data_IF_260377184071
#
_entry.id   IF_260377184071
#
_cell.length_a   1.000
_cell.length_b   1.000
_cell.length_c   1.000
_cell.angle_alpha   90.00
_cell.angle_beta   90.00
_cell.angle_gamma   90.00
#
_symmetry.space_group_name_H-M   'P 1'
#
loop_
_entity.id
_entity.type
_entity.pdbx_description
1 polymer ?
#
# COMPACT_ATOMS: atom_id res chain seq x y z
N UNK A 1 -1.11 4.01 -19.52
CA UNK A 1 -1.32 4.94 -18.43
C UNK A 1 -0.18 5.70 -18.38
N UNK A 2 -0.16 6.67 -17.74
CA UNK A 2 0.90 7.75 -16.92
C UNK A 2 1.04 6.74 -15.74
N UNK A 3 2.96 6.46 -15.25
CA UNK A 3 2.98 5.98 -13.70
C UNK A 3 4.54 6.66 -13.38
N UNK A 4 4.83 6.96 -12.20
CA UNK A 4 5.82 7.39 -11.51
C UNK A 4 7.03 5.70 -11.11
N UNK A 5 7.96 5.25 -12.10
CA UNK A 5 8.64 3.88 -11.76
C UNK A 5 10.01 4.19 -11.40
N UNK A 6 10.42 2.91 -10.95
CA UNK A 6 11.66 2.88 -10.70
C UNK A 6 12.25 1.82 -11.70
N UNK A 7 13.18 1.96 -12.64
CA UNK A 7 13.84 1.49 -12.92
C UNK A 7 14.65 0.38 -12.58
N UNK A 8 16.14 1.52 -12.09
CA UNK A 8 16.84 0.93 -11.49
C UNK A 8 17.18 1.71 -10.04
N UNK A 9 17.28 1.33 -9.41
CA UNK A 9 17.26 2.14 -7.41
C UNK A 9 18.75 2.49 -7.91
N UNK A 10 18.84 4.08 -7.00
CA UNK A 10 19.72 4.54 -7.51
C UNK A 10 19.49 6.00 -6.16
N UNK A 11 20.56 6.82 -5.59
CA UNK A 11 20.31 7.70 -4.69
C UNK A 11 19.20 8.83 -5.32
N UNK A 12 18.18 9.04 -4.39
CA UNK A 12 17.14 9.95 -5.23
C UNK A 12 17.42 10.97 -4.97
N UNK A 13 18.81 11.57 -5.05
CA UNK A 13 19.22 12.68 -5.74
C UNK A 13 19.42 12.72 -7.30
N UNK A 14 19.36 11.54 -7.42
CA UNK A 14 20.03 11.14 -8.88
C UNK A 14 18.97 11.08 -10.40
N UNK A 15 17.44 11.31 -9.15
CA UNK A 15 16.01 11.24 -9.90
C UNK A 15 16.03 9.76 -10.20
N UNK A 16 15.89 8.49 -9.42
CA UNK A 16 15.63 7.31 -9.99
C UNK A 16 14.04 6.86 -10.33
N UNK A 17 13.13 8.09 -10.13
CA UNK A 17 11.72 7.51 -9.89
C UNK A 17 11.22 8.58 -11.39
N UNK A 18 11.30 7.69 -12.59
CA UNK A 18 10.84 8.27 -13.73
C UNK A 18 9.24 8.68 -14.11
N UNK A 19 8.75 9.36 -14.86
CA UNK A 19 7.83 9.44 -15.55
C UNK A 19 7.91 8.45 -16.77
N UNK A 20 6.67 7.21 -17.14
CA UNK A 20 6.55 6.69 -18.15
C UNK A 20 5.46 6.05 -18.43
N UNK A 21 4.93 5.88 -19.26
CA UNK A 21 4.08 5.39 -19.99
C UNK A 21 3.95 3.70 -20.09
N UNK A 22 2.29 2.72 -19.38
CA UNK A 22 2.61 2.02 -19.20
C UNK A 22 1.83 1.00 -19.43
N UNK A 23 1.32 -0.32 -19.91
CA UNK A 23 0.07 -1.00 -20.20
C UNK A 23 -0.61 -0.65 -18.63
N UNK A 24 -2.19 -0.39 -18.65
CA UNK A 24 -3.23 -0.48 -17.72
C UNK A 24 -2.97 -1.57 -17.15
N UNK A 25 -3.06 -2.05 -15.66
CA UNK A 25 -2.97 -3.67 -15.45
C UNK A 25 -4.57 -3.83 -15.72
N UNK A 26 -4.52 -5.19 -15.88
CA UNK A 26 -5.82 -6.11 -16.34
C UNK A 26 -6.10 -6.97 -14.84
N UNK A 27 -7.12 -7.02 -13.99
CA UNK A 27 -7.57 -7.48 -12.68
C UNK A 27 -7.35 -8.97 -12.87
N UNK A 28 -6.55 -9.47 -12.27
CA UNK A 28 -6.79 -10.80 -12.39
C UNK A 28 -7.62 -11.79 -11.34
N UNK A 29 -8.22 -13.29 -11.39
CA UNK A 29 -8.97 -13.05 -10.27
C UNK A 29 -8.61 -13.20 -9.25
N UNK A 30 -9.80 -12.68 -8.29
CA UNK A 30 -9.70 -12.19 -7.00
C UNK A 30 -8.87 -10.91 -6.77
N UNK A 31 -8.92 -10.02 -7.88
CA UNK A 31 -8.25 -8.53 -8.13
C UNK A 31 -9.27 -7.54 -8.56
N UNK A 32 -8.60 -6.68 -7.79
CA UNK A 32 -9.87 -4.86 -7.99
C UNK A 32 -8.90 -4.24 -9.16
N UNK A 33 -9.06 -3.70 -10.02
CA UNK A 33 -8.61 -2.68 -10.78
C UNK A 33 -9.36 -1.40 -9.72
N UNK A 34 -8.48 -0.52 -9.94
CA UNK A 34 -8.27 0.56 -9.04
C UNK A 34 -8.30 1.87 -9.84
N UNK A 35 -8.93 2.87 -9.85
CA UNK A 35 -8.42 4.12 -10.52
C UNK A 35 -7.93 4.90 -9.20
N UNK A 36 -6.75 5.48 -9.31
CA UNK A 36 -6.18 5.98 -8.17
C UNK A 36 -6.54 7.17 -8.10
N UNK A 37 -7.25 7.89 -6.66
CA UNK A 37 -7.24 9.54 -6.83
C UNK A 37 -6.56 9.99 -5.91
N UNK A 38 -6.02 9.57 -4.99
CA UNK A 38 -4.83 10.09 -3.90
C UNK A 38 -3.53 8.92 -3.75
N UNK A 39 -2.45 9.12 -3.45
CA UNK A 39 -1.58 8.16 -3.03
C UNK A 39 -0.28 9.04 -2.44
N UNK A 40 -0.39 8.42 -0.54
CA UNK A 40 0.55 9.20 -0.03
C UNK A 40 1.96 8.88 -0.11
N UNK A 41 2.60 9.64 0.28
CA UNK A 41 4.19 9.17 -0.14
C UNK A 41 4.64 9.06 1.43
N UNK A 42 5.03 7.52 1.04
CA UNK A 42 5.88 6.98 2.49
C UNK A 42 7.68 6.51 2.37
N UNK A 43 8.11 6.90 3.34
CA UNK A 43 9.84 6.32 3.58
C UNK A 43 10.14 5.42 3.05
N UNK A 44 9.27 4.27 3.32
CA UNK A 44 9.09 3.04 2.31
C UNK A 44 9.73 3.13 0.86
N UNK A 45 8.96 4.41 0.18
CA UNK A 45 8.88 4.27 -1.05
C UNK A 45 10.54 4.75 -1.62
N UNK A 46 11.05 5.76 -0.48
CA UNK A 46 12.24 5.95 -0.74
C UNK A 46 13.35 4.76 -1.05
N UNK A 47 13.36 3.88 0.35
CA UNK A 47 14.22 2.53 0.26
C UNK A 47 13.73 1.81 -0.90
N UNK A 48 12.44 1.38 -1.72
CA UNK A 48 12.53 0.97 -2.77
C UNK A 48 13.03 1.68 -3.91
N UNK A 49 13.22 3.42 -4.05
CA UNK A 49 13.95 4.00 -4.92
C UNK A 49 15.45 4.02 -4.91
N UNK A 50 15.66 3.89 -3.69
CA UNK A 50 17.08 4.04 -3.43
C UNK A 50 18.49 2.62 -3.19
N UNK A 51 16.93 1.41 -3.29
CA UNK A 51 17.43 0.39 -3.38
C UNK A 51 17.60 -0.53 -1.82
N UNK A 52 17.64 0.42 -0.88
CA UNK A 52 17.93 -0.68 0.43
C UNK A 52 16.66 -1.76 0.64
N UNK A 53 15.30 -1.46 -0.50
CA UNK A 53 14.52 -2.80 -0.63
C UNK A 53 14.96 -3.50 -1.62
N UNK A 54 15.66 -4.34 -1.62
CA UNK A 54 16.19 -5.31 -3.26
C UNK A 54 14.99 -5.27 -4.06
N UNK A 55 15.19 -4.79 -5.14
CA UNK A 55 14.19 -4.74 -6.64
C UNK A 55 13.44 -6.14 -6.78
N UNK A 56 11.87 -5.92 -7.17
CA UNK A 56 11.45 -7.61 -7.47
C UNK A 56 11.63 -8.01 -8.56
N UNK A 57 11.35 -6.65 -9.51
CA UNK A 57 11.40 -6.63 -11.13
C UNK A 57 11.55 -5.42 -11.29
N UNK A 58 11.73 -5.04 -13.19
CA UNK A 58 11.81 -4.12 -13.63
C UNK A 58 10.68 -3.17 -13.65
N UNK A 59 11.26 -1.73 -12.96
CA UNK A 59 9.81 -0.34 -14.00
C UNK A 59 8.80 -1.47 -12.36
N UNK A 60 9.01 -1.22 -11.16
CA UNK A 60 8.73 -1.13 -10.14
C UNK A 60 7.96 0.27 -9.88
N UNK A 61 6.57 0.36 -10.13
CA UNK A 61 5.63 1.73 -9.64
C UNK A 61 6.09 1.84 -7.88
N UNK A 62 6.11 2.90 -7.13
CA UNK A 62 5.84 2.49 -5.48
C UNK A 62 4.45 3.09 -5.32
N UNK A 63 4.76 3.18 -4.36
CA UNK A 63 3.18 4.14 -3.51
C UNK A 63 2.14 2.65 -2.95
N UNK A 64 1.85 2.96 -1.83
CA UNK A 64 1.32 2.07 -0.80
C UNK A 64 0.13 2.90 0.26
N UNK A 65 -0.47 4.30 0.02
CA UNK A 65 -1.28 4.63 0.92
C UNK A 65 -2.15 5.24 -0.43
N UNK A 66 -2.87 4.48 -0.74
CA UNK A 66 -3.69 4.56 -2.15
C UNK A 66 -5.27 4.37 -1.31
N UNK A 67 -5.73 5.58 -2.28
CA UNK A 67 -6.97 5.88 -2.15
C UNK A 67 -7.45 6.10 -3.27
N UNK A 68 -8.59 4.89 -3.76
CA UNK A 68 -9.15 4.95 -4.91
C UNK A 68 -10.29 4.49 -4.58
N UNK A 69 -10.95 3.90 -6.65
CA UNK A 69 -12.18 4.02 -7.02
C UNK A 69 -12.23 2.53 -7.63
N UNK A 70 -12.68 1.68 -7.25
CA UNK A 70 -13.21 0.30 -8.30
C UNK A 70 -13.53 0.48 -9.43
N UNK A 71 -13.17 0.29 -10.44
CA UNK A 71 -13.65 0.41 -11.97
C UNK A 71 -13.98 -0.84 -12.59
N UNK A 72 -13.24 -1.73 -11.91
CA UNK A 72 -13.48 -3.19 -12.52
C UNK A 72 -13.05 -4.90 -11.29
N UNK A 73 -13.70 -5.79 -11.63
CA UNK A 73 -13.73 -6.51 -10.60
C UNK A 73 -13.20 -7.71 -11.72
N UNK A 74 -12.04 -8.66 -10.91
CA UNK A 74 -11.40 -9.46 -11.54
C UNK A 74 -12.45 -11.24 -10.83
N UNK A 75 -12.21 -12.13 -11.95
CA UNK A 75 -12.80 -13.18 -11.51
C UNK A 75 -13.26 -13.51 -10.31
N UNK A 76 -14.21 -13.90 -9.66
CA UNK A 76 -14.80 -14.51 -8.43
C UNK A 76 -14.62 -13.24 -7.19
N UNK A 77 -14.15 -11.83 -7.45
CA UNK A 77 -14.65 -10.83 -6.73
C UNK A 77 -15.99 -10.59 -6.07
N UNK A 78 -16.44 -10.49 -5.11
CA UNK A 78 -17.76 -10.41 -4.46
C UNK A 78 -17.89 -9.50 -3.12
N UNK A 79 -16.66 -8.93 -2.82
CA UNK A 79 -16.84 -7.88 -1.31
C UNK A 79 -17.21 -6.46 -1.72
N UNK A 80 -16.61 -6.05 -3.38
CA UNK A 80 -16.68 -5.05 -3.54
C UNK A 80 -17.49 -4.24 -4.95
N UNK A 81 -18.19 -3.31 -4.95
CA UNK A 81 -18.63 -3.01 -6.81
C UNK A 81 -17.81 -1.85 -7.56
N UNK A 82 -18.08 -1.86 -8.95
CA UNK A 82 -17.84 -0.80 -9.24
C UNK A 82 -17.94 0.30 -8.83
N UNK A 83 -17.11 1.82 -8.60
CA UNK A 83 -17.90 2.80 -8.04
C UNK A 83 -17.36 2.69 -6.53
N UNK A 84 -17.06 1.90 -5.92
CA UNK A 84 -16.73 1.90 -4.22
C UNK A 84 -15.18 1.80 -3.92
N UNK A 85 -15.13 3.36 -3.15
CA UNK A 85 -14.12 3.60 -2.68
C UNK A 85 -13.29 3.12 -1.34
N UNK A 86 -12.14 2.44 -2.53
CA UNK A 86 -11.21 1.64 -1.56
C UNK A 86 -9.82 2.47 -1.14
N UNK A 87 -9.59 1.80 -0.15
CA UNK A 87 -7.99 1.89 0.21
C UNK A 87 -7.32 0.80 0.25
N UNK A 88 -5.81 1.04 -0.10
CA UNK A 88 -5.03 0.23 -0.38
C UNK A 88 -3.56 0.40 0.25
N UNK A 89 -2.92 -0.91 1.27
CA UNK A 89 -1.86 -0.23 2.01
C UNK A 89 -0.68 -0.98 1.50
N UNK A 90 0.41 -1.03 2.21
CA UNK A 90 1.40 -1.78 2.04
C UNK A 90 1.36 -3.50 2.02
N UNK A 91 0.50 -4.25 2.72
CA UNK A 91 0.68 -5.45 2.23
C UNK A 91 -0.55 -5.77 1.63
N UNK A 92 0.06 -6.43 0.65
CA UNK A 92 -0.77 -7.30 -0.67
C UNK A 92 -1.19 -8.04 -0.13
N UNK A 93 -0.84 -9.33 0.16
CA UNK A 93 -1.34 -11.02 0.59
C UNK A 93 -0.21 -11.41 1.34
N UNK A 94 -0.91 -12.46 2.08
CA UNK A 94 -0.46 -13.29 2.79
C UNK A 94 -0.68 -15.19 2.24
N UNK A 95 -0.48 -15.93 2.88
CA UNK A 95 -0.21 -17.35 2.76
C UNK A 95 -1.73 -17.64 3.36
N UNK A 96 -2.15 -17.07 3.86
CA UNK A 96 -3.12 -17.78 4.85
C UNK A 96 -2.98 -18.80 5.61
N UNK A 97 -2.03 -19.73 5.69
CA UNK A 97 -2.07 -21.07 6.00
C UNK A 97 -0.50 -21.33 6.90
N UNK A 98 0.36 -20.39 7.05
CA UNK A 98 1.37 -20.42 8.08
C UNK A 98 1.10 -19.99 9.60
N UNK A 99 1.82 -20.35 10.70
CA UNK A 99 1.58 -20.01 11.79
C UNK A 99 0.94 -18.72 12.25
N UNK A 100 1.97 -17.77 11.58
CA UNK A 100 1.26 -16.13 11.88
C UNK A 100 -0.06 -15.87 11.35
N UNK A 101 -0.80 -16.24 9.99
CA UNK A 101 -2.02 -15.78 9.45
C UNK A 101 -2.83 -17.11 10.21
N UNK A 102 -2.59 -18.21 10.64
CA UNK A 102 -3.75 -18.95 11.68
C UNK A 102 -4.07 -18.22 12.77
N UNK A 103 -3.31 -17.33 13.49
CA UNK A 103 -2.85 -16.72 14.59
C UNK A 103 -3.58 -15.14 14.54
N UNK A 104 -4.03 -14.62 13.25
CA UNK A 104 -4.18 -13.33 12.99
C UNK A 104 -3.19 -12.63 12.89
N UNK A 105 -1.92 -13.17 12.32
CA UNK A 105 -0.80 -12.04 12.94
C UNK A 105 -0.13 -11.76 11.33
N UNK A 106 -0.90 -12.28 10.04
CA UNK A 106 -0.76 -12.02 9.04
C UNK A 106 0.42 -11.23 8.52
N UNK A 107 0.25 -9.81 9.24
CA UNK A 107 1.59 -8.89 8.82
C UNK A 107 3.05 -9.14 9.51
N UNK A 108 3.47 -11.14 9.98
CA UNK A 108 4.13 -11.39 10.26
C UNK A 108 4.31 -12.78 9.53
N UNK A 109 3.70 -12.64 8.07
CA UNK A 109 3.83 -14.12 6.95
C UNK A 109 5.23 -14.22 6.37
N UNK A 110 5.79 -15.35 6.62
CA UNK A 110 7.16 -15.17 5.49
C UNK A 110 6.97 -15.27 4.15
N UNK A 111 5.51 -15.70 3.99
CA UNK A 111 5.46 -15.47 2.56
C UNK A 111 4.40 -13.84 2.35
N UNK A 112 4.50 -13.19 2.19
CA UNK A 112 3.73 -11.82 2.35
C UNK A 112 4.47 -11.26 1.09
N UNK A 113 3.34 -10.74 0.52
CA UNK A 113 4.04 -9.84 -0.49
C UNK A 113 3.22 -8.47 -0.46
N UNK A 114 3.76 -7.31 -1.07
CA UNK A 114 3.62 -5.57 -0.84
C UNK A 114 3.39 -4.95 -2.31
N UNK A 115 2.67 -4.21 -1.58
CA UNK A 115 2.49 -3.02 -2.58
C UNK A 115 3.41 -1.94 -2.71
N UNK A 116 3.67 -2.00 -3.93
CA UNK A 116 4.69 -0.72 -4.35
C UNK A 116 6.15 -1.31 -3.87
N UNK A 117 6.02 -2.68 -4.43
CA UNK A 117 7.40 -3.70 -4.05
C UNK A 117 7.30 -4.71 -4.35
N UNK A 118 6.75 -5.71 -4.07
CA UNK A 118 6.55 -7.04 -5.10
C UNK A 118 5.63 -6.96 -6.09
N UNK A 119 4.52 -5.90 -5.99
CA UNK A 119 3.46 -5.69 -7.19
C UNK A 119 3.68 -4.14 -7.28
N UNK A 120 3.17 -3.75 -8.56
CA UNK A 120 3.38 -2.26 -8.56
C UNK A 120 2.17 -1.50 -7.91
N UNK A 121 2.21 -0.31 -7.30
CA UNK A 121 1.67 0.31 -6.54
C UNK A 121 0.89 1.83 -6.60
N UNK A 122 0.49 2.74 -6.10
CA UNK A 122 -0.39 4.08 -6.33
C UNK A 122 0.23 4.53 -7.12
N UNK A 123 1.68 4.75 -7.88
CA UNK A 123 1.95 6.16 -8.21
C UNK A 123 1.98 5.82 -9.45
N UNK A 124 0.30 5.57 -10.37
CA UNK A 124 -0.18 5.38 -11.12
C UNK A 124 -1.51 6.08 -11.42
N UNK A 125 -1.96 6.46 -12.26
CA UNK A 125 -3.63 6.49 -12.75
C UNK A 125 -4.12 5.11 -12.25
N UNK A 126 -4.10 4.10 -12.48
CA UNK A 126 -4.52 2.71 -12.18
C UNK A 126 -3.40 1.90 -11.34
N UNK A 127 -4.12 0.64 -10.18
CA UNK A 127 -3.19 -0.63 -10.12
C UNK A 127 -4.24 -1.25 -9.81
N UNK A 128 -3.70 -2.40 -9.39
CA UNK A 128 -4.48 -3.69 -9.22
C UNK A 128 -4.27 -4.20 -7.91
N UNK A 129 -5.63 -4.32 -7.00
CA UNK A 129 -5.35 -5.60 -5.30
C UNK A 129 -5.93 -6.70 -5.18
N UNK A 130 -5.68 -7.21 -4.28
CA UNK A 130 -5.97 -8.31 -4.33
C UNK A 130 -7.47 -7.78 -3.17
N UNK A 131 -9.15 -8.80 -3.64
CA UNK A 131 -10.08 -7.85 -2.64
C UNK A 131 -9.82 -7.72 -1.41
N UNK A 132 -8.95 -9.12 -0.95
CA UNK A 132 -9.69 -9.49 0.27
C UNK A 132 -8.16 -8.33 1.12
N UNK A 133 -7.18 -7.74 0.65
CA UNK A 133 -6.71 -6.41 1.13
C UNK A 133 -6.95 -4.98 0.66
N UNK A 134 -8.02 -5.32 -0.22
CA UNK A 134 -8.25 -3.56 -0.13
C UNK A 134 -9.62 -3.78 1.14
N UNK A 135 -9.35 -2.02 1.50
CA UNK A 135 -9.84 -1.78 2.36
C UNK A 135 -11.20 -0.89 2.07
N UNK A 136 -12.23 -1.48 3.06
CA UNK A 136 -13.76 -0.38 2.52
C UNK A 136 -13.16 1.01 3.22
N UNK A 137 -13.40 2.28 2.69
CA UNK A 137 -12.96 3.81 3.38
C UNK A 137 -14.81 4.00 3.92
N UNK A 138 -14.44 5.27 5.28
CA UNK A 138 -15.37 5.41 5.23
C UNK A 138 -15.67 6.61 5.14
N UNK A 139 -17.16 7.08 4.65
CA UNK A 139 -17.44 8.63 3.98
C UNK A 139 -16.80 9.78 4.12
N UNK A 140 -16.92 9.83 5.55
CA UNK A 140 -16.55 10.89 6.35
C UNK A 140 -15.34 11.40 6.00
N UNK A 141 -14.35 10.72 5.81
CA UNK A 141 -12.78 11.25 5.61
C UNK A 141 -12.18 11.97 4.45
N UNK A 142 -11.76 12.90 4.11
CA UNK A 142 -11.10 12.88 2.78
C UNK A 142 -10.33 12.13 2.53
N UNK A 143 -9.82 12.19 1.11
CA UNK A 143 -9.26 11.39 0.63
C UNK A 143 -7.33 11.35 0.84
N UNK A 144 -6.98 12.83 0.93
CA UNK A 144 -6.05 13.26 1.42
C UNK A 144 -5.56 12.55 3.24
N UNK A 145 -6.76 12.52 4.00
CA UNK A 145 -6.65 12.68 5.03
C UNK A 145 -6.49 11.16 5.17
N UNK A 146 -7.41 10.13 4.76
CA UNK A 146 -6.80 8.66 4.86
C UNK A 146 -5.76 8.33 4.05
N UNK A 147 -5.24 8.51 3.07
CA UNK A 147 -4.01 8.14 2.19
C UNK A 147 -2.98 8.00 3.10
N UNK A 148 -2.64 8.88 3.99
CA UNK A 148 -1.61 8.40 5.18
C UNK A 148 -2.01 7.34 6.25
N UNK A 149 -3.08 7.19 6.60
CA UNK A 149 -3.38 6.24 7.23
C UNK A 149 -3.35 4.61 7.42
N UNK A 150 -3.35 4.74 6.11
CA UNK A 150 -2.73 3.57 5.11
C UNK A 150 -1.62 2.83 5.46
N UNK A 151 -0.48 3.49 5.81
CA UNK A 151 0.51 3.56 6.46
C UNK A 151 1.00 3.48 7.71
N UNK A 152 1.62 4.86 7.62
CA UNK A 152 1.61 5.48 8.75
C UNK A 152 0.80 5.96 9.94
N UNK A 153 -0.20 5.91 9.77
CA UNK A 153 -2.02 5.65 10.90
C UNK A 153 -1.67 4.50 11.62
N UNK A 154 -1.90 3.25 10.72
CA UNK A 154 -2.13 1.67 10.98
C UNK A 154 -0.48 1.34 11.32
N UNK A 155 0.68 1.59 11.70
CA UNK A 155 1.59 1.71 11.78
C UNK A 155 1.46 2.11 13.60
N UNK A 156 1.73 3.44 13.39
CA UNK A 156 1.65 4.02 14.82
C UNK A 156 0.58 3.81 15.56
N UNK A 157 -0.80 3.32 15.32
CA UNK A 157 -2.07 2.63 15.92
C UNK A 157 -1.33 1.57 16.66
N UNK A 158 -0.85 0.61 15.87
CA UNK A 158 -0.37 -0.74 16.07
C UNK A 158 0.74 -0.53 17.39
N UNK A 159 1.62 0.78 16.94
CA UNK A 159 2.85 0.74 18.09
C UNK A 159 1.98 1.44 19.17
N UNK A 160 1.05 1.83 19.42
CA UNK A 160 0.34 2.80 20.96
C UNK A 160 -0.27 1.02 21.62
N UNK A 161 -0.72 0.11 20.58
CA UNK A 161 -1.81 -0.88 21.24
C UNK A 161 -0.57 -1.92 21.32
N UNK A 162 0.86 -2.00 20.90
CA UNK A 162 1.61 -2.67 21.82
C UNK A 162 2.55 -1.89 22.69
N UNK A 163 2.54 -1.21 23.07
CA UNK A 163 2.94 -0.27 24.57
C UNK A 163 1.96 -0.37 25.21
N UNK A 164 0.73 -0.98 25.18
CA UNK A 164 -0.33 -1.15 25.71
C UNK A 164 -0.59 0.10 27.30
N UNK A 165 -0.92 0.95 26.52
CA UNK A 165 -0.34 2.28 26.89
C UNK A 165 -1.83 2.52 27.27
N UNK A 166 -1.97 2.81 28.57
CA UNK A 166 -3.66 3.24 29.54
C UNK A 166 -3.65 4.73 29.66
N UNK A 167 -5.48 4.91 30.21
CA UNK A 167 -5.58 6.10 29.92
C UNK A 167 -4.63 6.97 31.03
N UNK A 168 -3.88 7.87 31.55
CA UNK A 168 -3.37 9.02 31.91
C UNK A 168 -2.02 8.60 32.16
N UNK A 169 -1.63 7.58 31.18
CA UNK A 169 -0.52 7.60 31.25
C UNK A 169 1.09 8.41 30.18
N UNK A 170 1.75 9.26 30.47
CA UNK A 170 2.73 9.92 29.69
C UNK A 170 3.37 9.11 28.49
N UNK A 171 3.25 9.31 27.33
CA UNK A 171 4.30 8.88 26.11
C UNK A 171 5.08 9.83 25.62
N UNK A 172 6.24 9.02 24.71
CA UNK A 172 7.38 10.01 24.91
C UNK A 172 6.71 9.60 23.21
N UNK A 173 7.14 10.55 22.11
CA UNK A 173 6.88 9.89 20.46
C UNK A 173 8.09 10.63 20.23
N UNK A 174 9.19 9.95 19.44
CA UNK A 174 10.61 10.18 19.27
C UNK A 174 10.41 10.16 17.66
N UNK A 175 10.94 11.25 16.93
CA UNK A 175 10.19 11.55 15.31
C UNK A 175 8.93 11.98 15.20
N UNK A 176 8.58 12.59 14.62
CA UNK A 176 7.66 13.36 14.05
C UNK A 176 7.30 13.76 12.22
N UNK A 177 7.09 12.27 11.88
CA UNK A 177 6.72 12.10 10.34
C UNK A 177 5.98 10.46 10.52
N UNK A 178 5.86 10.92 8.99
CA UNK A 178 4.73 9.31 8.77
C UNK A 178 5.31 7.49 8.60
N UNK A 179 6.56 8.22 8.83
CA UNK A 179 7.32 6.73 9.69
C UNK A 179 8.02 6.54 10.59
N UNK A 180 8.01 7.52 11.64
CA UNK A 180 8.53 7.83 12.71
C UNK A 180 7.52 6.66 14.10
#
# INVERSE_FOLDING_TARGET
>A
MQAMAVQTPAPIETNPLQAVEVERPRPQAGELLVRVRVCGVCRTDLHVAEGDLPPRHKWIIPGHEVVGEVIELGEGCRRFIPGARVGIAWLRQTCGICAYCRRDRENLCPNACFTGWDQNGGYAQWTAVREDFAYPLPPAIADEQVAPLLCAGIIGYRAIKRAEIRPGATVGLYGFGGSA
#
